data_IF_819241606090
#
_entry.id   IF_819241606090
#
_cell.length_a   1.000
_cell.length_b   1.000
_cell.length_c   1.000
_cell.angle_alpha   90.00
_cell.angle_beta   90.00
_cell.angle_gamma   90.00
#
_symmetry.space_group_name_H-M   'P 1'
#
loop_
_entity.id
_entity.type
_entity.pdbx_description
1 polymer ?
#
# COMPACT_ATOMS: atom_id res chain seq x y z
N UNK A 1 -0.90 20.32 18.38
CA UNK A 1 -1.04 18.75 18.74
C UNK A 1 -1.01 18.06 18.02
N UNK A 2 0.14 16.69 17.71
CA UNK A 2 -0.04 15.61 17.19
C UNK A 2 -0.41 14.50 18.03
N UNK A 3 -1.12 13.79 17.95
CA UNK A 3 -1.98 12.37 18.37
C UNK A 3 -1.71 11.67 17.56
N UNK A 4 -1.69 10.07 18.17
CA UNK A 4 -1.35 8.86 17.34
C UNK A 4 -2.45 7.86 18.14
N UNK A 5 -3.11 7.12 17.20
CA UNK A 5 -3.85 6.25 17.69
C UNK A 5 -4.04 4.59 16.56
N UNK A 6 -3.95 3.35 16.92
CA UNK A 6 -3.98 2.41 16.71
C UNK A 6 -5.68 1.58 16.43
N UNK A 7 -5.78 1.28 15.49
CA UNK A 7 -7.07 0.55 15.44
C UNK A 7 -7.09 -0.23 13.74
N UNK A 8 -8.24 -1.14 14.14
CA UNK A 8 -8.69 -1.48 12.64
C UNK A 8 -9.36 -0.54 11.55
N UNK A 9 -8.86 -0.54 10.84
CA UNK A 9 -10.23 -0.08 9.56
C UNK A 9 -11.29 -0.60 9.28
N UNK A 10 -12.17 0.09 9.56
CA UNK A 10 -13.82 -0.63 9.04
C UNK A 10 -14.21 -0.50 8.04
N UNK A 11 -14.17 0.94 7.59
CA UNK A 11 -15.14 1.36 6.26
C UNK A 11 -14.41 2.44 6.02
N UNK A 12 -14.01 3.46 4.64
CA UNK A 12 -13.66 4.40 3.68
C UNK A 12 -14.72 5.07 2.81
N UNK A 13 -15.76 6.09 3.23
CA UNK A 13 -16.37 6.66 2.63
C UNK A 13 -15.63 7.36 1.15
N UNK A 14 -16.18 7.87 -0.01
CA UNK A 14 -15.90 8.13 -1.18
C UNK A 14 -15.37 9.67 -0.93
N UNK A 15 -14.21 10.30 -1.62
CA UNK A 15 -13.56 11.83 -1.54
C UNK A 15 -14.85 12.46 -1.74
N UNK A 16 -15.22 13.08 -0.75
CA UNK A 16 -16.45 14.27 -1.29
C UNK A 16 -15.79 15.74 -1.24
N UNK A 17 -16.13 16.60 -3.07
CA UNK A 17 -15.45 17.86 -2.92
C UNK A 17 -16.57 18.85 -1.97
N UNK A 18 -16.16 19.27 -0.94
CA UNK A 18 -16.75 20.12 -0.26
C UNK A 18 -16.91 21.77 -0.80
N UNK A 19 -15.54 22.37 -1.67
CA UNK A 19 -15.43 23.49 -2.14
C UNK A 19 -14.19 23.06 -3.21
N UNK A 20 -13.37 23.99 -4.67
CA UNK A 20 -12.79 23.80 -5.66
C UNK A 20 -11.33 23.63 -4.57
N UNK A 21 -11.12 23.97 -3.24
CA UNK A 21 -10.25 23.80 -2.77
C UNK A 21 -10.06 22.68 -1.46
N UNK A 22 -11.59 22.13 -1.12
CA UNK A 22 -11.07 21.43 0.06
C UNK A 22 -12.21 20.72 -0.11
N UNK A 23 -11.74 19.03 -0.36
CA UNK A 23 -11.98 17.92 -0.01
C UNK A 23 -11.73 17.52 0.90
N UNK A 24 -12.64 16.39 1.09
CA UNK A 24 -12.84 15.55 2.86
C UNK A 24 -13.21 14.06 2.19
N UNK A 25 -12.25 13.08 2.69
CA UNK A 25 -12.76 11.73 2.91
C UNK A 25 -12.69 11.43 4.49
N UNK A 26 -13.69 10.80 4.83
CA UNK A 26 -13.73 10.18 6.05
C UNK A 26 -13.68 8.43 6.42
N UNK A 27 -12.92 8.25 7.62
CA UNK A 27 -12.76 6.59 7.28
C UNK A 27 -13.31 6.29 8.88
N UNK A 28 -13.82 5.12 9.15
CA UNK A 28 -14.13 4.74 10.83
C UNK A 28 -13.00 3.82 10.78
N UNK A 29 -12.57 4.03 12.01
CA UNK A 29 -12.06 2.90 12.52
C UNK A 29 -12.12 2.65 13.89
N UNK A 30 -12.19 0.59 14.10
CA UNK A 30 -12.90 0.33 15.30
C UNK A 30 -11.43 0.24 16.59
N UNK A 31 -11.51 1.03 17.44
CA UNK A 31 -10.20 0.93 18.42
C UNK A 31 -11.17 -0.21 19.69
N UNK A 32 -9.85 -1.05 19.63
CA UNK A 32 -10.58 -2.11 21.17
C UNK A 32 -8.98 -1.93 21.93
N UNK A 33 -9.68 -2.11 23.20
CA UNK A 33 -8.65 -1.19 24.18
C UNK A 33 -8.83 -2.56 25.69
N UNK A 34 -7.80 -2.80 26.13
CA UNK A 34 -7.67 -3.68 26.84
C UNK A 34 -7.95 -3.13 28.53
N UNK A 35 -8.83 -2.60 29.07
CA UNK A 35 -8.92 -2.41 30.12
C UNK A 35 -9.41 -3.71 31.94
N UNK A 36 -8.44 -3.78 32.45
CA UNK A 36 -9.12 -4.68 33.58
C UNK A 36 -9.39 -6.33 33.07
N UNK A 37 -8.59 -6.74 32.02
CA UNK A 37 -9.30 -7.94 31.75
C UNK A 37 -10.77 -7.95 30.74
N UNK A 38 -11.00 -6.68 30.71
CA UNK A 38 -12.38 -6.66 29.52
C UNK A 38 -11.75 -5.95 28.17
N UNK A 39 -12.63 -5.93 27.42
CA UNK A 39 -11.96 -5.84 25.99
C UNK A 39 -13.31 -4.84 25.95
N UNK A 40 -12.86 -3.32 25.71
CA UNK A 40 -13.80 -2.53 25.39
C UNK A 40 -13.55 -1.66 23.88
N UNK A 41 -14.28 -2.07 23.02
CA UNK A 41 -14.78 -1.48 21.35
C UNK A 41 -15.30 0.12 21.35
N UNK A 42 -14.37 0.83 20.84
CA UNK A 42 -15.12 2.18 20.49
C UNK A 42 -14.60 1.89 18.81
N UNK A 43 -15.69 3.27 18.61
CA UNK A 43 -15.70 3.33 16.74
C UNK A 43 -15.17 4.86 16.91
N UNK A 44 -14.11 5.17 16.09
CA UNK A 44 -13.67 6.72 15.74
C UNK A 44 -13.73 7.10 14.02
N UNK A 45 -14.48 8.35 14.19
CA UNK A 45 -14.44 8.72 12.43
C UNK A 45 -13.56 9.50 12.44
N UNK A 46 -12.42 9.33 11.19
CA UNK A 46 -11.86 10.08 10.99
C UNK A 46 -11.82 10.99 10.19
N UNK A 47 -10.83 12.16 9.44
CA UNK A 47 -11.37 12.51 8.11
C UNK A 47 -9.72 12.87 7.45
N UNK A 48 -9.86 12.88 6.55
CA UNK A 48 -8.54 13.21 5.42
C UNK A 48 -8.73 14.54 4.84
N UNK A 49 -8.19 15.43 4.94
CA UNK A 49 -8.26 16.66 3.70
C UNK A 49 -7.13 16.81 2.69
N UNK A 50 -7.80 17.74 1.34
CA UNK A 50 -7.01 17.67 0.32
C UNK A 50 -6.02 16.85 -0.06
N UNK A 51 -4.97 17.12 -0.12
CA UNK A 51 -4.15 16.15 -0.36
C UNK A 51 -3.80 14.89 0.08
N UNK A 52 -4.33 14.95 1.36
CA UNK A 52 -4.28 13.70 2.38
C UNK A 52 -5.28 12.52 2.39
N UNK A 53 -6.39 12.87 1.48
CA UNK A 53 -7.31 11.92 0.38
C UNK A 53 -6.63 10.42 0.06
N UNK A 54 -6.06 10.80 -0.87
CA UNK A 54 -5.09 9.97 -1.34
C UNK A 54 -4.45 8.81 -0.40
N UNK A 55 -4.00 8.87 1.05
CA UNK A 55 -3.36 8.48 1.59
C UNK A 55 -4.23 6.71 2.32
N UNK A 56 -5.14 6.71 2.28
CA UNK A 56 -6.10 5.69 2.22
C UNK A 56 -6.70 4.77 0.97
N UNK A 57 -5.92 4.98 -0.29
CA UNK A 57 -6.13 4.31 -1.22
C UNK A 57 -4.95 3.16 -0.99
N UNK A 58 -4.02 2.87 0.02
CA UNK A 58 -3.34 2.37 0.01
C UNK A 58 -3.27 1.32 0.93
N UNK A 59 -4.95 1.68 1.54
CA UNK A 59 -5.26 0.82 2.47
C UNK A 59 -6.57 0.09 2.29
N UNK A 60 -6.86 -0.94 3.14
CA UNK A 60 -8.33 -1.89 2.84
C UNK A 60 -9.08 -2.21 4.29
N UNK A 61 -9.94 -2.04 4.01
CA UNK A 61 -10.95 -2.43 5.42
C UNK A 61 -10.13 -3.92 6.10
N UNK A 62 -10.40 -4.21 7.20
CA UNK A 62 -10.24 -5.16 7.98
C UNK A 62 -8.52 -5.10 8.51
N UNK A 63 -7.78 -4.49 8.02
CA UNK A 63 -6.53 -3.84 8.41
C UNK A 63 -6.14 -2.93 9.62
N UNK A 64 -5.01 -3.42 10.51
CA UNK A 64 -4.85 -2.83 11.77
C UNK A 64 -3.92 -1.63 11.15
N UNK A 65 -3.86 -0.42 11.66
CA UNK A 65 -3.72 0.98 11.02
C UNK A 65 -3.22 1.93 12.26
N UNK A 66 -1.74 2.44 12.21
CA UNK A 66 -1.67 3.40 13.02
C UNK A 66 -1.77 4.68 12.33
N UNK A 67 -3.01 5.74 13.10
CA UNK A 67 -3.32 6.85 12.60
C UNK A 67 -2.67 7.78 13.44
N UNK A 68 -1.76 8.73 12.41
CA UNK A 68 -1.65 10.17 13.38
C UNK A 68 -2.21 11.25 12.75
N UNK A 69 -3.11 12.66 13.83
CA UNK A 69 -4.33 13.23 13.78
C UNK A 69 -3.99 14.38 14.51
N UNK A 70 -4.56 15.06 14.05
CA UNK A 70 -4.86 16.20 15.22
C UNK A 70 -6.25 16.76 15.12
N UNK A 71 -6.78 16.84 16.62
CA UNK A 71 -8.14 17.09 16.99
C UNK A 71 -8.03 18.88 16.43
N UNK A 72 -9.46 18.95 15.81
CA UNK A 72 -10.19 20.03 16.19
C UNK A 72 -11.07 20.40 15.82
N UNK A 73 -11.23 21.82 16.84
CA UNK A 73 -12.61 22.07 17.32
C UNK A 73 -13.24 23.27 16.25
N UNK A 74 -14.37 23.41 15.85
CA UNK A 74 -14.88 24.55 15.59
C UNK A 74 -16.27 24.68 16.54
N UNK A 75 -16.42 26.00 16.88
CA UNK A 75 -17.49 26.28 17.55
C UNK A 75 -18.17 27.47 15.94
N UNK A 76 -19.41 26.88 16.24
CA UNK A 76 -20.26 27.23 15.25
C UNK A 76 -22.13 27.73 16.32
N UNK A 77 -22.17 28.64 15.94
CA UNK A 77 -23.91 29.05 16.69
C UNK A 77 -25.03 28.34 16.16
N UNK A 78 -25.35 27.47 16.98
CA UNK A 78 -27.06 26.61 16.70
C UNK A 78 -28.17 27.41 16.34
N UNK A 79 -28.78 26.86 15.47
CA UNK A 79 -30.35 27.62 15.33
C UNK A 79 -30.86 27.98 16.13
N UNK A 80 -30.87 27.53 17.43
CA UNK A 80 -31.58 27.79 18.43
C UNK A 80 -30.94 28.64 19.63
N UNK A 81 -29.56 29.42 19.12
CA UNK A 81 -28.73 30.13 19.64
C UNK A 81 -27.57 29.45 20.65
N UNK A 82 -27.57 28.22 20.92
CA UNK A 82 -26.92 27.54 21.58
C UNK A 82 -24.90 27.57 20.88
N UNK A 83 -24.60 28.10 21.24
CA UNK A 83 -22.68 27.45 20.39
C UNK A 83 -22.58 25.98 20.99
N UNK A 84 -22.07 25.40 19.92
CA UNK A 84 -22.29 23.97 19.93
C UNK A 84 -20.58 24.01 18.89
N UNK A 85 -19.80 22.64 19.68
CA UNK A 85 -18.52 22.72 19.89
C UNK A 85 -18.77 21.57 18.32
N UNK A 86 -18.16 21.39 16.67
CA UNK A 86 -17.86 20.30 16.28
C UNK A 86 -16.46 19.93 16.54
N UNK A 87 -16.30 18.64 16.58
CA UNK A 87 -14.55 17.87 16.78
C UNK A 87 -14.71 17.57 15.67
N UNK A 88 -13.48 17.38 14.80
CA UNK A 88 -13.24 16.84 13.68
C UNK A 88 -11.87 15.92 14.30
N UNK A 89 -11.33 14.31 13.60
CA UNK A 89 -10.53 14.26 13.91
C UNK A 89 -9.48 14.33 12.01
N UNK A 90 -8.64 15.18 11.86
CA UNK A 90 -7.63 15.41 11.04
C UNK A 90 -6.82 14.00 11.00
N UNK A 91 -6.95 13.41 10.33
CA UNK A 91 -5.44 12.41 10.21
C UNK A 91 -4.71 13.51 8.95
N UNK A 92 -3.37 13.33 8.82
CA UNK A 92 -2.62 13.60 8.15
C UNK A 92 -1.18 12.57 7.74
N UNK A 93 -1.31 11.23 8.37
CA UNK A 93 -0.44 10.06 8.24
C UNK A 93 -1.00 8.50 8.63
N UNK A 94 -1.29 7.48 7.36
CA UNK A 94 -1.93 6.78 8.05
C UNK A 94 -0.73 5.51 7.95
N UNK A 95 -0.09 4.54 8.45
CA UNK A 95 0.90 3.52 8.41
C UNK A 95 0.25 2.23 8.90
N UNK A 96 0.87 1.01 7.88
CA UNK A 96 0.40 0.14 8.44
C UNK A 96 1.09 -0.67 10.24
N UNK A 97 -0.03 -0.94 10.81
CA UNK A 97 0.46 -1.64 12.42
C UNK A 97 1.45 -3.06 11.98
N UNK A 98 2.10 -3.22 12.10
CA UNK A 98 2.92 -4.38 12.05
C UNK A 98 3.55 -4.33 12.86
N UNK A 99 2.59 -5.58 13.68
CA UNK A 99 3.14 -5.91 15.09
C UNK A 99 4.72 -6.35 15.23
N UNK A 100 5.99 -5.97 15.48
CA UNK A 100 7.20 -6.66 15.61
C UNK A 100 7.13 -8.31 15.75
N UNK A 101 6.94 -8.70 14.58
CA UNK A 101 7.03 -10.28 14.71
C UNK A 101 8.60 -10.63 15.13
N UNK A 102 8.66 -10.31 16.50
CA UNK A 102 9.86 -10.90 16.79
C UNK A 102 10.09 -12.26 16.51
N UNK A 103 10.63 -12.50 14.93
CA UNK A 103 11.14 -13.92 14.61
C UNK A 103 12.38 -14.45 15.27
N UNK A 104 12.05 -15.53 15.89
CA UNK A 104 13.44 -16.15 16.46
C UNK A 104 13.93 -16.41 14.81
N UNK A 105 15.63 -15.60 14.91
CA UNK A 105 16.34 -16.36 13.42
C UNK A 105 16.90 -18.01 13.80
N UNK A 106 15.80 -18.30 12.68
CA UNK A 106 16.37 -19.76 12.36
C UNK A 106 17.41 -19.38 12.01
N UNK A 107 18.45 -20.45 12.74
CA UNK A 107 19.53 -20.87 12.56
C UNK A 107 19.81 -22.09 11.05
N UNK A 108 20.24 -21.15 10.10
CA UNK A 108 20.27 -21.71 9.01
C UNK A 108 21.22 -22.87 8.71
N UNK A 109 21.00 -23.99 8.76
CA UNK A 109 21.82 -25.46 8.54
C UNK A 109 22.77 -24.87 7.21
N UNK A 110 24.16 -24.51 7.55
CA UNK A 110 24.97 -25.04 6.34
C UNK A 110 25.40 -26.05 6.46
N UNK A 111 25.41 -27.07 5.04
CA UNK A 111 26.02 -27.84 4.82
C UNK A 111 27.53 -27.84 5.50
N UNK A 112 27.26 -29.14 6.28
CA UNK A 112 29.20 -29.52 6.86
C UNK A 112 29.83 -29.98 5.50
N UNK A 113 31.36 -29.10 5.65
CA UNK A 113 32.09 -29.17 4.21
C UNK A 113 32.98 -30.86 4.69
N UNK A 114 32.96 -31.44 4.09
CA UNK A 114 33.63 -32.71 4.33
C UNK A 114 34.93 -32.18 4.88
N UNK A 115 35.88 -32.53 5.84
CA UNK A 115 36.95 -32.50 6.34
C UNK A 115 38.30 -33.56 5.87
N UNK A 116 38.84 -32.93 4.91
CA UNK A 116 39.88 -33.04 4.27
C UNK A 116 41.09 -34.14 5.29
N UNK A 117 41.63 -34.89 6.34
CA UNK A 117 42.25 -35.10 7.09
C UNK A 117 43.94 -35.15 5.61
N UNK A 118 45.18 -34.23 6.53
CA UNK A 118 46.18 -34.30 6.07
C UNK A 118 47.06 -35.10 6.56
N UNK A 119 47.35 -36.23 5.42
CA UNK A 119 48.51 -37.09 5.88
C UNK A 119 49.97 -36.58 5.56
N UNK A 120 51.40 -36.86 6.36
CA UNK A 120 52.51 -36.41 5.48
C UNK A 120 52.93 -37.30 5.07
N UNK A 121 53.23 -37.12 3.76
CA UNK A 121 53.90 -37.94 2.61
C UNK A 121 55.16 -37.44 2.35
N UNK A 122 56.50 -38.27 2.33
CA UNK A 122 57.73 -38.10 2.55
C UNK A 122 58.12 -38.12 0.67
N UNK A 123 58.47 -37.06 -0.36
CA UNK A 123 59.86 -37.22 -0.72
C UNK A 123 59.84 -38.14 -2.21
N UNK A 124 60.17 -37.14 -2.89
CA UNK A 124 61.16 -37.48 -4.48
C UNK A 124 60.84 -38.30 -5.19
N UNK A 125 60.61 -37.69 -6.63
CA UNK A 125 61.03 -38.59 -7.93
C UNK A 125 60.07 -37.92 -8.87
N UNK A 126 60.71 -37.18 -9.90
CA UNK A 126 59.99 -37.65 -11.54
C UNK A 126 59.23 -37.34 -12.33
N UNK A 127 59.02 -35.70 -12.60
CA UNK A 127 59.01 -35.36 -14.39
C UNK A 127 57.29 -35.72 -15.00
N UNK A 128 56.82 -34.66 -15.65
CA UNK A 128 55.91 -35.01 -17.06
C UNK A 128 54.73 -34.83 -16.77
N UNK A 129 53.55 -34.28 -17.04
CA UNK A 129 53.24 -33.35 -18.29
C UNK A 129 52.21 -32.64 -18.48
N UNK A 130 52.57 -31.05 -19.16
CA UNK A 130 51.82 -30.06 -19.36
C UNK A 130 50.17 -30.44 -20.14
N UNK A 131 49.47 -29.68 -20.14
CA UNK A 131 48.57 -29.26 -20.67
C UNK A 131 47.21 -28.28 -20.45
N UNK A 132 47.32 -27.42 -20.43
CA UNK A 132 46.14 -26.00 -20.54
C UNK A 132 46.85 -25.71 -21.79
N UNK A 133 45.97 -24.76 -22.01
CA UNK A 133 44.68 -24.33 -22.23
C UNK A 133 43.57 -24.12 -23.42
N UNK A 134 42.27 -23.62 -23.30
CA UNK A 134 41.33 -22.93 -23.84
C UNK A 134 40.31 -22.39 -23.24
N UNK A 135 40.36 -20.85 -23.18
CA UNK A 135 39.12 -20.26 -22.76
C UNK A 135 38.60 -19.64 -24.16
N UNK A 136 37.20 -19.62 -23.89
CA UNK A 136 36.01 -18.94 -24.35
C UNK A 136 34.90 -19.04 -24.02
N UNK A 137 34.52 -17.65 -23.73
CA UNK A 137 33.48 -16.73 -23.78
C UNK A 137 32.81 -16.22 -25.10
N UNK A 138 31.71 -15.69 -25.41
CA UNK A 138 30.52 -15.91 -24.83
C UNK A 138 29.18 -15.64 -25.24
N UNK A 139 28.15 -15.66 -24.64
CA UNK A 139 26.74 -15.29 -25.28
C UNK A 139 25.99 -15.55 -26.03
N UNK A 140 24.86 -15.93 -26.75
CA UNK A 140 23.63 -15.67 -27.31
C UNK A 140 22.56 -16.37 -27.03
N UNK A 141 20.92 -16.00 -27.21
CA UNK A 141 20.02 -16.63 -26.81
C UNK A 141 19.72 -16.54 -28.26
N UNK A 142 18.83 -17.91 -28.56
CA UNK A 142 17.67 -17.73 -29.58
C UNK A 142 15.95 -16.85 -29.31
N UNK A 143 15.91 -15.87 -30.50
CA UNK A 143 14.57 -15.43 -30.73
C UNK A 143 13.34 -16.22 -31.25
N UNK A 144 12.58 -15.95 -31.04
CA UNK A 144 11.30 -15.43 -32.06
C UNK A 144 10.25 -16.48 -31.48
N UNK A 145 9.20 -16.05 -31.13
CA UNK A 145 7.61 -17.06 -30.98
C UNK A 145 6.58 -15.23 -31.50
N UNK A 146 6.41 -15.43 -32.51
CA UNK A 146 5.21 -14.27 -33.11
C UNK A 146 3.93 -15.24 -33.53
N UNK A 147 2.97 -14.44 -32.84
CA UNK A 147 1.50 -14.76 -33.31
C UNK A 147 0.72 -14.09 -32.84
N UNK A 148 0.45 -13.04 -33.93
CA UNK A 148 -0.33 -12.47 -34.83
C UNK A 148 -1.98 -12.37 -34.10
N UNK A 149 -2.43 -11.14 -34.42
CA UNK A 149 -3.37 -10.19 -33.86
C UNK A 149 -4.32 -10.45 -35.50
N UNK A 150 -5.35 -11.31 -35.15
CA UNK A 150 -6.88 -10.97 -36.15
C UNK A 150 -7.33 -9.56 -36.48
N UNK A 151 -7.30 -9.02 -37.27
CA UNK A 151 -7.56 -8.31 -38.20
C UNK A 151 -9.17 -7.98 -38.54
N UNK A 152 -10.49 -7.49 -38.19
CA UNK A 152 -11.23 -7.37 -39.50
C UNK A 152 -12.76 -7.14 -38.44
N UNK A 153 -13.21 -5.55 -38.61
CA UNK A 153 -14.40 -5.29 -39.49
C UNK A 153 -14.16 -3.99 -39.32
N UNK A 154 -14.71 -3.23 -40.13
CA UNK A 154 -14.61 -1.62 -40.23
C UNK A 154 -16.17 -1.55 -40.40
N UNK A 155 -17.09 -1.01 -39.55
CA UNK A 155 -18.55 -1.04 -39.44
C UNK A 155 -18.58 0.76 -39.85
N UNK A 156 -19.08 1.16 -41.37
CA UNK A 156 -19.56 2.20 -42.10
C UNK A 156 -20.54 3.01 -40.64
N UNK A 157 -20.75 4.07 -40.61
CA UNK A 157 -22.49 5.04 -40.76
C UNK A 157 -21.65 6.43 -40.61
N UNK A 158 -21.35 7.05 -41.60
CA UNK A 158 -22.32 8.53 -41.43
C UNK A 158 -23.27 8.83 -40.73
N UNK A 159 -23.56 9.64 -40.12
CA UNK A 159 -25.13 10.15 -39.30
C UNK A 159 -24.89 11.00 -37.86
N UNK A 160 -25.22 11.81 -38.26
CA UNK A 160 -25.06 13.39 -37.87
C UNK A 160 -26.35 13.47 -36.49
N UNK A 161 -25.61 13.99 -35.50
CA UNK A 161 -26.05 14.82 -34.21
C UNK A 161 -27.29 15.84 -34.74
N UNK A 162 -28.64 15.40 -34.08
CA UNK A 162 -29.20 16.37 -33.70
C UNK A 162 -28.87 17.68 -32.94
N UNK A 163 -29.06 18.87 -33.70
CA UNK A 163 -28.44 20.24 -32.80
C UNK A 163 -30.16 20.49 -31.41
N UNK A 164 -30.11 21.09 -30.64
CA UNK A 164 -31.14 21.80 -29.72
C UNK A 164 -32.09 22.29 -30.71
N UNK A 165 -33.45 22.59 -31.28
CA UNK A 165 -34.59 23.51 -31.38
C UNK A 165 -35.17 23.16 -30.62
N UNK A 166 -35.14 24.35 -29.34
CA UNK A 166 -35.58 25.73 -30.11
C UNK A 166 -37.25 25.65 -29.16
N UNK A 167 -37.64 26.69 -28.04
CA UNK A 167 -38.84 27.01 -28.03
C UNK A 167 -39.88 26.80 -27.10
N UNK A 168 -39.39 27.47 -26.02
CA UNK A 168 -40.52 27.70 -25.03
C UNK A 168 -41.24 28.73 -25.74
N UNK A 169 -42.53 29.62 -25.65
CA UNK A 169 -43.18 30.01 -24.72
C UNK A 169 -44.65 29.50 -24.25
N UNK A 170 -44.73 29.17 -22.79
CA UNK A 170 -46.04 29.94 -22.36
C UNK A 170 -46.28 29.40 -21.09
#
# INVERSE_FOLDING_TARGET
>A
MSNTIIGKLISASPIQQKSETFSVRTFVVEISENANGQVYTNYAEFQLVNNNCQLLDNFRPGQHVTIHFNVRGSMWDSPSGERKCITNLNAWKIELFQQANSQPQAWNNQPAQPVHQTQPAQAWGATQQTSRPAATQPVTQPAWGSQQVPQGQPAQAWGQAPRPTGDLPF
#
